data_IF_194000521290
#
_entry.id   IF_194000521290
#
_cell.length_a   1.000
_cell.length_b   1.000
_cell.length_c   1.000
_cell.angle_alpha   90.00
_cell.angle_beta   90.00
_cell.angle_gamma   90.00
#
_symmetry.space_group_name_H-M   'P 1'
#
loop_
_entity.id
_entity.type
_entity.pdbx_description
1 polymer ?
#
# COMPACT_ATOMS: atom_id res chain seq x y z
N UNK A 1 28.15 -9.51 32.80
CA UNK A 1 27.39 -8.56 32.36
C UNK A 1 25.78 -8.88 31.50
N UNK A 2 24.89 -8.54 32.35
CA UNK A 2 23.17 -8.93 31.64
C UNK A 2 23.32 -8.42 30.40
N UNK A 3 23.00 -9.47 29.74
CA UNK A 3 22.43 -9.36 28.13
C UNK A 3 21.08 -8.93 28.11
N UNK A 4 20.56 -7.41 28.47
CA UNK A 4 19.35 -6.85 27.86
C UNK A 4 18.71 -7.44 26.47
N UNK A 5 18.27 -8.60 26.90
CA UNK A 5 17.17 -9.33 25.62
C UNK A 5 16.32 -8.05 25.30
N UNK A 6 16.40 -7.11 24.43
CA UNK A 6 15.53 -5.67 24.17
C UNK A 6 14.28 -6.88 23.61
N UNK A 7 13.10 -7.31 24.22
CA UNK A 7 11.73 -7.52 23.86
C UNK A 7 11.40 -6.63 22.26
N UNK A 8 10.79 -8.10 21.89
CA UNK A 8 10.51 -7.02 20.50
C UNK A 8 9.38 -6.30 20.86
N UNK A 9 9.35 -5.29 20.21
CA UNK A 9 8.33 -4.08 20.16
C UNK A 9 7.11 -4.47 20.29
N UNK A 10 6.71 -4.53 21.36
CA UNK A 10 4.56 -4.66 21.47
C UNK A 10 3.77 -4.20 20.74
N UNK A 11 3.98 -4.60 19.42
CA UNK A 11 3.06 -3.44 18.42
C UNK A 11 1.53 -3.75 18.91
N UNK A 12 1.35 -4.56 19.80
CA UNK A 12 -0.04 -4.67 20.38
C UNK A 12 -0.26 -3.97 21.56
N UNK A 13 0.53 -3.08 21.73
CA UNK A 13 0.76 -1.62 22.77
C UNK A 13 -0.22 -0.98 21.75
N UNK A 14 0.41 -0.27 20.71
CA UNK A 14 -0.42 1.21 19.91
C UNK A 14 -1.55 0.60 19.62
N UNK A 15 -2.04 -0.47 18.99
CA UNK A 15 -3.56 -0.88 18.49
C UNK A 15 -3.91 -0.86 20.16
N UNK A 16 -4.16 -1.26 21.15
CA UNK A 16 -4.55 -1.57 22.63
C UNK A 16 -5.22 0.49 22.96
N UNK A 17 -3.65 0.86 22.82
CA UNK A 17 -4.31 2.51 23.34
C UNK A 17 -5.07 3.38 22.27
N UNK A 18 -5.43 2.84 20.70
CA UNK A 18 -6.47 3.63 19.81
C UNK A 18 -7.32 3.08 20.03
N UNK A 19 -7.67 1.80 20.45
CA UNK A 19 -8.47 1.25 20.65
C UNK A 19 -9.14 2.03 21.76
N UNK A 20 -8.86 2.02 23.33
CA UNK A 20 -9.38 2.58 24.19
C UNK A 20 -9.73 4.14 24.09
N UNK A 21 -8.72 5.07 23.33
CA UNK A 21 -8.93 5.96 22.79
C UNK A 21 -10.57 6.41 21.81
N UNK A 22 -10.76 5.60 21.08
CA UNK A 22 -11.37 5.18 20.03
C UNK A 22 -12.86 5.40 20.57
N UNK A 23 -12.78 4.04 21.41
CA UNK A 23 -14.10 3.86 22.32
C UNK A 23 -14.79 4.93 23.14
N UNK A 24 -13.78 5.56 23.40
CA UNK A 24 -13.87 6.96 24.67
C UNK A 24 -14.53 8.18 23.99
N UNK A 25 -13.47 8.22 23.13
CA UNK A 25 -14.14 9.82 21.70
C UNK A 25 -15.71 9.51 21.63
N UNK A 26 -15.63 8.03 21.11
CA UNK A 26 -16.93 7.45 20.06
C UNK A 26 -17.90 8.06 21.62
N UNK A 27 -18.12 7.51 22.55
CA UNK A 27 -18.88 7.21 22.96
C UNK A 27 -19.53 8.68 24.10
N UNK A 28 -18.51 9.14 24.39
CA UNK A 28 -18.32 10.47 24.76
C UNK A 28 -19.18 11.75 23.43
N UNK A 29 -18.93 11.67 22.69
CA UNK A 29 -19.14 11.94 21.67
C UNK A 29 -20.61 11.98 21.49
N UNK A 30 -20.94 10.75 21.01
CA UNK A 30 -22.71 10.11 20.71
C UNK A 30 -23.07 10.99 21.55
N UNK A 31 -23.13 10.34 23.33
CA UNK A 31 -23.64 11.09 24.59
C UNK A 31 -23.62 12.52 24.84
N UNK A 32 -22.74 13.24 24.57
CA UNK A 32 -22.80 14.62 24.69
C UNK A 32 -24.40 15.27 22.97
N UNK A 33 -23.91 14.53 22.26
CA UNK A 33 -24.88 14.51 21.21
C UNK A 33 -26.09 14.62 21.66
N UNK A 34 -26.44 13.17 21.67
CA UNK A 34 -27.80 13.12 22.53
C UNK A 34 -28.19 13.93 23.54
N UNK A 35 -27.74 14.46 24.74
CA UNK A 35 -27.97 15.16 25.43
C UNK A 35 -27.81 16.53 24.62
N UNK A 36 -27.54 17.56 24.09
CA UNK A 36 -27.81 18.31 22.92
C UNK A 36 -28.73 18.38 22.42
N UNK A 37 -29.65 17.19 21.64
CA UNK A 37 -30.31 17.01 21.01
C UNK A 37 -31.80 16.39 21.95
N UNK A 38 -31.49 16.41 23.16
CA UNK A 38 -33.02 16.27 24.30
C UNK A 38 -33.43 14.64 24.09
N UNK A 39 -32.30 13.93 23.82
CA UNK A 39 -32.68 12.66 24.04
C UNK A 39 -33.20 11.64 25.37
N UNK A 40 -34.10 11.09 24.96
CA UNK A 40 -34.21 9.86 26.26
C UNK A 40 -33.05 9.06 26.75
N UNK A 41 -32.94 8.63 27.82
CA UNK A 41 -31.70 8.20 28.20
C UNK A 41 -31.77 6.48 27.35
N UNK A 42 -32.79 5.91 26.75
CA UNK A 42 -32.43 5.44 26.29
C UNK A 42 -32.35 5.26 24.72
N UNK A 43 -32.68 6.15 24.18
CA UNK A 43 -31.91 6.31 22.60
C UNK A 43 -30.79 6.68 22.66
N UNK A 44 -30.05 7.36 23.74
CA UNK A 44 -28.73 7.67 24.16
C UNK A 44 -27.69 6.36 24.22
N UNK A 45 -28.69 5.35 24.92
CA UNK A 45 -27.82 4.09 25.33
C UNK A 45 -27.74 3.73 24.17
N UNK A 46 -29.01 3.38 23.15
CA UNK A 46 -29.13 2.41 21.76
C UNK A 46 -28.13 3.03 20.93
N UNK A 47 -28.04 4.40 20.92
CA UNK A 47 -26.82 4.99 19.82
C UNK A 47 -25.24 4.94 20.28
N UNK A 48 -25.10 4.29 21.50
CA UNK A 48 -23.96 4.16 22.08
C UNK A 48 -23.57 2.19 22.11
N UNK A 49 -24.40 1.85 22.06
CA UNK A 49 -24.22 0.71 21.76
C UNK A 49 -23.64 -0.01 20.45
N UNK A 50 -24.98 1.05 19.58
CA UNK A 50 -24.44 1.12 18.29
C UNK A 50 -23.39 1.38 17.65
N UNK A 51 -22.63 2.39 18.11
CA UNK A 51 -21.13 3.10 18.01
C UNK A 51 -20.29 2.44 18.51
N UNK A 52 -20.17 1.56 19.19
CA UNK A 52 -19.67 0.20 20.02
C UNK A 52 -19.61 -0.81 19.01
N UNK A 53 -20.61 -1.08 18.44
CA UNK A 53 -20.43 -2.41 17.85
C UNK A 53 -19.52 -1.96 16.33
N UNK A 54 -19.64 -0.73 15.57
CA UNK A 54 -18.96 -0.22 14.63
C UNK A 54 -17.49 0.09 15.23
N UNK A 55 -17.22 0.48 16.31
CA UNK A 55 -15.78 0.89 16.49
C UNK A 55 -15.04 -0.61 17.02
N UNK A 56 -16.00 -1.65 17.41
CA UNK A 56 -15.51 -3.11 17.61
C UNK A 56 -14.94 -3.56 16.02
N UNK A 57 -16.14 -3.64 15.05
CA UNK A 57 -15.59 -3.96 13.70
C UNK A 57 -14.41 -3.12 13.31
N UNK A 58 -14.22 -1.87 13.15
CA UNK A 58 -13.28 -1.13 12.97
C UNK A 58 -11.68 -1.91 13.53
N UNK A 59 -11.62 -1.75 14.93
CA UNK A 59 -10.38 -2.45 15.45
C UNK A 59 -10.64 -4.10 15.19
N UNK A 60 -11.39 -5.15 14.93
CA UNK A 60 -11.05 -5.98 14.18
C UNK A 60 -10.60 -5.96 13.19
N UNK A 61 -11.31 -5.43 12.28
CA UNK A 61 -10.72 -4.98 10.74
C UNK A 61 -8.72 -4.06 10.92
N UNK A 62 -8.79 -3.60 12.18
CA UNK A 62 -7.62 -3.08 12.07
C UNK A 62 -6.26 -4.22 12.32
N UNK A 63 -6.63 -4.93 13.64
CA UNK A 63 -6.26 -6.20 13.80
C UNK A 63 -5.88 -7.53 13.15
N UNK A 64 -7.09 -7.79 12.44
CA UNK A 64 -7.39 -9.24 11.66
C UNK A 64 -6.52 -8.63 10.55
N UNK A 65 -6.42 -7.63 9.40
CA UNK A 65 -5.34 -6.99 8.62
C UNK A 65 -4.12 -6.95 8.88
N UNK A 66 -3.79 -6.91 10.20
CA UNK A 66 -2.11 -6.78 10.63
C UNK A 66 -2.16 -5.43 10.27
N UNK A 67 -2.55 -4.21 10.21
CA UNK A 67 -2.52 -2.54 10.28
C UNK A 67 -0.92 -2.73 10.56
N UNK A 68 0.24 -2.96 9.35
CA UNK A 68 1.19 -2.70 10.16
C UNK A 68 1.57 -1.41 10.03
N UNK A 69 0.94 -0.44 9.40
CA UNK A 69 0.92 1.24 9.72
C UNK A 69 0.78 1.53 11.43
N UNK A 70 0.63 1.05 12.29
CA UNK A 70 0.10 1.13 13.42
C UNK A 70 1.20 1.35 14.48
N UNK A 71 2.47 0.45 13.49
CA UNK A 71 3.73 0.17 14.61
C UNK A 71 4.78 1.54 14.28
N UNK A 72 4.10 2.82 13.31
CA UNK A 72 4.72 3.74 12.95
C UNK A 72 3.77 5.05 13.98
N UNK A 73 4.66 5.81 14.82
CA UNK A 73 4.40 6.71 15.53
C UNK A 73 3.16 8.04 14.50
N UNK A 74 4.06 7.86 13.28
CA UNK A 74 3.60 8.96 12.05
C UNK A 74 1.84 8.54 12.16
N UNK A 75 1.76 7.59 11.87
CA UNK A 75 0.69 6.79 11.02
C UNK A 75 -0.78 6.98 12.41
N UNK A 76 -0.26 6.69 13.34
CA UNK A 76 -0.83 6.80 14.47
C UNK A 76 -1.36 8.35 14.54
N UNK A 77 -0.20 9.62 15.03
CA UNK A 77 -0.45 10.53 14.76
C UNK A 77 -1.62 11.09 13.30
N UNK A 78 -1.21 10.55 12.77
CA UNK A 78 -2.80 10.93 11.23
C UNK A 78 -3.88 10.40 11.54
N UNK A 79 -3.91 9.14 11.75
CA UNK A 79 -5.23 8.59 12.42
C UNK A 79 -6.05 9.09 13.45
N UNK A 80 -5.23 10.03 14.40
CA UNK A 80 -5.82 10.17 16.03
C UNK A 80 -6.32 11.72 15.30
N UNK A 81 -5.23 12.11 14.65
CA UNK A 81 -5.64 13.85 14.23
C UNK A 81 -6.80 13.72 12.88
N UNK A 82 -6.77 12.81 12.18
CA UNK A 82 -8.12 12.38 11.16
C UNK A 82 -9.72 12.46 12.09
N UNK A 83 -9.08 11.50 12.82
CA UNK A 83 -10.61 11.44 13.76
C UNK A 83 -11.13 12.01 14.60
N UNK A 84 -10.37 12.87 15.15
CA UNK A 84 -10.12 14.03 15.62
C UNK A 84 -11.36 15.21 15.00
N UNK A 85 -10.50 15.54 13.89
CA UNK A 85 -11.17 16.42 13.33
C UNK A 85 -12.62 16.42 12.58
N UNK A 86 -12.68 15.13 11.94
CA UNK A 86 -13.80 14.68 11.57
C UNK A 86 -14.89 14.92 13.18
N UNK A 87 -14.50 14.11 13.41
CA UNK A 87 -15.45 14.07 14.94
C UNK A 87 -16.08 15.56 15.54
N UNK A 88 -15.17 16.70 15.12
CA UNK A 88 -15.34 17.61 15.55
C UNK A 88 -15.96 18.69 14.38
N UNK A 89 -16.00 18.21 13.25
CA UNK A 89 -16.84 19.08 11.83
C UNK A 89 -17.87 18.17 12.67
N UNK A 90 -18.20 17.14 12.49
CA UNK A 90 -19.82 16.37 12.62
C UNK A 90 -20.08 17.14 13.99
N UNK A 91 -19.74 17.16 15.34
CA UNK A 91 -20.14 17.95 16.86
C UNK A 91 -20.29 19.03 15.93
N UNK A 92 -19.80 20.38 15.34
CA UNK A 92 -20.43 21.65 15.00
C UNK A 92 -21.10 21.60 13.48
N UNK A 93 -21.26 20.46 13.05
CA UNK A 93 -22.35 20.39 11.95
C UNK A 93 -23.83 21.02 12.06
N UNK A 94 -24.10 20.45 13.04
CA UNK A 94 -25.43 21.22 13.70
C UNK A 94 -25.46 23.10 13.81
N UNK A 95 -24.33 23.15 13.85
CA UNK A 95 -24.44 25.28 14.25
C UNK A 95 -23.59 25.61 12.95
N UNK A 96 -23.08 25.25 11.98
CA UNK A 96 -22.53 26.02 11.08
C UNK A 96 -22.61 25.71 9.42
N UNK A 97 -23.53 24.41 9.30
CA UNK A 97 -23.52 23.66 8.30
C UNK A 97 -22.71 23.12 7.55
N UNK A 98 -21.55 22.49 8.51
CA UNK A 98 -20.21 21.74 7.69
C UNK A 98 -20.26 21.04 6.97
N UNK A 99 -21.25 20.87 5.78
CA UNK A 99 -22.00 19.48 5.18
C UNK A 99 -20.59 18.45 4.72
N UNK A 100 -19.55 18.71 3.93
CA UNK A 100 -18.96 17.86 3.44
C UNK A 100 -17.26 17.75 4.45
N UNK A 101 -17.42 18.31 5.42
CA UNK A 101 -16.05 18.80 5.76
C UNK A 101 -15.53 17.27 6.85
N UNK A 102 -16.68 16.77 7.26
CA UNK A 102 -16.55 15.72 8.14
C UNK A 102 -15.45 14.58 7.74
N UNK A 103 -15.81 14.29 6.61
CA UNK A 103 -14.77 13.43 5.24
C UNK A 103 -13.37 13.47 5.12
N UNK A 104 -13.16 14.80 5.53
CA UNK A 104 -11.76 14.98 5.98
C UNK A 104 -10.83 14.04 6.26
N UNK A 105 -11.07 13.33 7.78
CA UNK A 105 -10.41 12.32 8.34
C UNK A 105 -10.41 10.94 7.20
N UNK A 106 -11.65 10.37 7.16
CA UNK A 106 -11.66 9.08 6.14
C UNK A 106 -11.16 9.11 4.71
N UNK A 107 -10.78 10.58 4.60
CA UNK A 107 -10.56 10.42 2.92
C UNK A 107 -8.69 10.63 3.09
N UNK A 108 -8.24 11.38 3.88
CA UNK A 108 -7.00 11.25 4.69
C UNK A 108 -6.40 9.94 5.04
N UNK A 109 -7.38 9.24 5.89
CA UNK A 109 -6.85 7.68 6.04
C UNK A 109 -6.83 7.05 4.51
N UNK A 110 -7.76 7.28 4.06
CA UNK A 110 -7.65 6.00 2.82
C UNK A 110 -6.70 6.25 1.82
N UNK A 111 -6.50 7.65 1.42
CA UNK A 111 -5.61 8.43 0.79
C UNK A 111 -3.89 7.50 1.09
N UNK A 112 -3.63 8.07 2.91
CA UNK A 112 -2.18 7.94 2.91
C UNK A 112 -2.09 6.45 3.94
N UNK A 113 -2.98 5.75 4.49
CA UNK A 113 -2.45 4.68 5.15
C UNK A 113 -3.22 3.55 4.04
N UNK A 114 -4.73 3.38 4.14
CA UNK A 114 -5.41 1.79 3.98
C UNK A 114 -6.82 2.90 3.07
N UNK A 115 -7.28 2.21 2.02
CA UNK A 115 -8.71 2.85 1.06
C UNK A 115 -9.22 1.66 1.92
N UNK A 116 -9.35 1.10 2.33
CA UNK A 116 -10.72 -0.07 3.30
C UNK A 116 -10.63 0.13 4.62
N UNK A 117 -9.32 0.62 5.13
CA UNK A 117 -9.52 1.29 6.58
C UNK A 117 -9.99 2.32 6.44
N UNK A 118 -9.89 3.52 6.00
CA UNK A 118 -10.68 4.75 5.42
C UNK A 118 -12.10 4.71 5.39
N UNK A 119 -12.24 3.46 4.63
CA UNK A 119 -13.68 3.43 3.99
C UNK A 119 -14.62 2.49 5.53
N UNK A 120 -13.84 2.18 6.48
CA UNK A 120 -14.35 1.60 7.86
C UNK A 120 -14.61 2.73 8.61
N UNK A 121 -13.45 4.53 8.89
CA UNK A 121 -13.88 5.09 9.46
C UNK A 121 -15.21 5.95 9.25
N UNK A 122 -15.08 6.12 7.46
CA UNK A 122 -16.27 6.47 6.85
C UNK A 122 -17.79 5.97 7.12
N UNK A 123 -17.85 4.67 7.45
CA UNK A 123 -19.05 3.73 7.34
C UNK A 123 -19.17 4.16 9.42
N UNK A 124 -18.16 4.81 10.05
CA UNK A 124 -19.00 4.83 11.75
C UNK A 124 -19.48 6.13 11.90
N UNK A 125 -18.48 7.18 10.87
CA UNK A 125 -18.44 8.75 10.68
C UNK A 125 -20.15 9.24 10.08
N UNK A 126 -20.34 8.08 8.56
CA UNK A 126 -21.94 8.69 8.44
C UNK A 126 -22.76 8.49 9.51
N UNK A 127 -22.82 7.24 10.01
CA UNK A 127 -23.92 6.37 10.93
C UNK A 127 -24.01 7.71 12.01
N UNK A 128 -22.61 8.43 12.73
CA UNK A 128 -22.58 9.04 13.64
C UNK A 128 -23.22 10.46 12.97
N UNK A 129 -22.77 10.97 12.02
CA UNK A 129 -23.76 11.93 11.73
C UNK A 129 -25.23 11.92 11.50
N UNK A 130 -25.76 11.35 10.87
CA UNK A 130 -27.14 10.74 11.03
C UNK A 130 -27.85 10.86 12.25
N UNK A 131 -27.12 10.58 13.50
CA UNK A 131 -27.86 10.56 14.58
C UNK A 131 -27.86 12.13 15.23
N UNK A 132 -26.57 12.42 14.86
CA UNK A 132 -26.58 14.20 14.99
C UNK A 132 -27.47 15.31 14.81
N UNK A 133 -28.01 14.74 13.03
CA UNK A 133 -28.61 15.53 12.08
C UNK A 133 -29.93 15.03 12.64
N UNK A 134 -30.83 14.91 11.31
CA UNK A 134 -32.64 14.61 11.18
C UNK A 134 -32.76 12.85 11.47
N UNK A 135 -31.78 12.20 11.17
CA UNK A 135 -32.11 10.70 11.11
C UNK A 135 -32.80 9.85 10.66
N UNK A 136 -32.66 10.39 9.11
CA UNK A 136 -33.48 10.55 8.32
C UNK A 136 -32.96 9.21 7.93
N UNK A 137 -32.89 7.93 6.72
CA UNK A 137 -32.69 7.35 6.07
C UNK A 137 -32.21 7.22 4.89
N UNK A 138 -32.55 9.02 4.75
CA UNK A 138 -32.12 9.59 3.32
C UNK A 138 -31.17 10.18 3.61
N UNK A 139 -30.74 10.91 4.61
CA UNK A 139 -29.59 11.80 4.88
C UNK A 139 -28.08 10.34 5.12
N UNK A 140 -28.88 9.36 6.04
CA UNK A 140 -27.99 8.11 6.56
C UNK A 140 -27.07 7.70 4.84
N UNK A 141 -28.06 7.78 3.57
CA UNK A 141 -27.73 7.05 2.38
C UNK A 141 -27.14 8.09 1.05
N UNK A 142 -27.26 9.37 1.47
CA UNK A 142 -26.51 10.20 0.94
C UNK A 142 -25.06 10.48 1.26
N UNK A 143 -25.39 10.22 2.43
CA UNK A 143 -23.67 10.51 3.40
C UNK A 143 -22.71 9.52 3.45
N UNK A 144 -23.92 8.03 3.39
CA UNK A 144 -22.67 7.32 3.09
C UNK A 144 -21.96 7.18 1.73
N UNK A 145 -23.35 6.98 0.84
CA UNK A 145 -22.72 6.53 -1.23
C UNK A 145 -21.90 7.92 -1.10
N UNK A 146 -21.98 9.17 -0.74
CA UNK A 146 -20.76 10.40 -1.10
C UNK A 146 -19.73 10.31 -0.19
N UNK A 147 -19.39 9.45 1.01
CA UNK A 147 -18.02 9.67 1.44
C UNK A 147 -17.55 8.13 1.59
N UNK A 148 -18.60 7.11 0.48
CA UNK A 148 -17.52 6.17 -0.13
C UNK A 148 -16.88 6.43 -1.10
N UNK A 149 -17.51 7.47 -2.37
CA UNK A 149 -17.15 7.93 -3.44
C UNK A 149 -15.79 8.47 -3.18
N UNK A 150 -15.86 9.95 -2.26
CA UNK A 150 -14.66 10.09 -1.38
C UNK A 150 -13.56 9.62 -1.03
N UNK A 151 -13.95 8.27 -0.37
CA UNK A 151 -12.40 7.52 0.12
C UNK A 151 -12.00 6.80 -0.87
N UNK A 152 -12.92 6.84 -2.04
CA UNK A 152 -11.96 5.83 -3.65
C UNK A 152 -11.16 6.67 -4.08
N UNK A 153 -11.96 8.01 -3.95
CA UNK A 153 -11.19 8.93 -5.09
C UNK A 153 -9.73 9.91 -4.02
N UNK A 154 -10.03 9.41 -2.82
CA UNK A 154 -8.77 10.10 -2.43
C UNK A 154 -7.02 9.96 -2.52
N UNK A 155 -7.24 8.52 -3.35
CA UNK A 155 -5.91 8.23 -4.01
C UNK A 155 -5.24 8.98 -4.80
N UNK A 156 -6.26 9.33 -5.85
CA UNK A 156 -5.89 10.37 -6.98
C UNK A 156 -5.41 11.95 -6.73
N UNK A 157 -5.57 12.02 -5.10
CA UNK A 157 -5.49 13.53 -5.16
C UNK A 157 -3.69 13.78 -4.97
N UNK A 158 -2.90 12.79 -4.88
CA UNK A 158 -1.58 12.77 -4.83
C UNK A 158 -1.13 12.73 -6.06
N UNK A 159 -1.68 12.60 -6.99
CA UNK A 159 -1.32 12.71 -8.52
C UNK A 159 -2.01 14.27 -9.22
N UNK A 160 -1.28 15.27 -8.81
CA UNK A 160 -1.70 16.85 -9.39
C UNK A 160 -2.27 16.78 -10.47
N UNK A 161 -1.77 15.87 -11.68
CA UNK A 161 -2.93 15.94 -13.10
C UNK A 161 -4.21 15.27 -12.66
N UNK A 162 -4.44 14.34 -11.58
CA UNK A 162 -5.92 13.95 -11.37
C UNK A 162 -6.19 14.19 -10.64
N UNK A 163 -5.98 15.07 -9.46
CA UNK A 163 -6.90 15.71 -8.86
C UNK A 163 -7.96 16.94 -9.46
N UNK A 164 -8.15 17.54 -10.20
CA UNK A 164 -9.04 17.55 -10.91
C UNK A 164 -10.40 16.85 -11.36
N UNK A 165 -9.87 15.55 -12.07
CA UNK A 165 -10.82 14.30 -12.25
C UNK A 165 -11.85 14.54 -11.10
N UNK A 166 -11.05 14.06 -9.73
CA UNK A 166 -11.81 13.52 -8.91
C UNK A 166 -12.21 14.42 -8.30
N UNK A 167 -12.00 15.66 -8.10
CA UNK A 167 -13.10 16.76 -7.83
C UNK A 167 -14.36 17.08 -8.66
N UNK A 168 -14.17 16.80 -9.93
CA UNK A 168 -15.00 16.75 -10.72
C UNK A 168 -16.21 15.81 -10.50
N UNK A 169 -15.79 14.69 -10.49
CA UNK A 169 -16.56 13.13 -10.16
C UNK A 169 -17.16 13.68 -8.87
N UNK A 170 -16.58 14.15 -7.83
CA UNK A 170 -16.98 14.21 -6.15
C UNK A 170 -18.27 15.37 -6.32
N UNK A 171 -18.04 16.26 -7.34
CA UNK A 171 -18.88 17.29 -7.32
C UNK A 171 -20.46 17.03 -8.35
N UNK A 172 -20.21 16.47 -9.20
CA UNK A 172 -20.87 15.96 -9.70
C UNK A 172 -22.05 14.92 -9.22
N UNK A 173 -21.44 13.64 -8.52
CA UNK A 173 -21.79 13.07 -7.85
C UNK A 173 -22.55 13.57 -6.50
N UNK A 174 -22.16 14.64 -5.81
CA UNK A 174 -22.63 15.70 -4.75
C UNK A 174 -24.01 16.02 -5.34
N UNK A 175 -24.20 17.07 -6.22
CA UNK A 175 -25.46 17.51 -6.67
C UNK A 175 -26.46 16.27 -7.34
N UNK A 176 -25.31 15.64 -8.01
CA UNK A 176 -26.52 14.41 -8.15
C UNK A 176 -27.56 13.53 -7.20
N UNK A 177 -26.71 13.11 -6.25
CA UNK A 177 -27.20 12.66 -5.05
C UNK A 177 -28.04 13.77 -4.61
N UNK A 178 -27.75 15.12 -3.91
CA UNK A 178 -28.87 16.45 -3.48
C UNK A 178 -30.29 16.28 -4.51
N UNK A 179 -30.25 16.08 -6.49
CA UNK A 179 -31.03 15.99 -6.92
C UNK A 179 -32.39 14.69 -6.52
N UNK A 180 -31.28 13.76 -6.00
CA UNK A 180 -32.14 12.41 -5.52
C UNK A 180 -32.86 12.86 -4.42
N UNK A 181 -32.20 13.02 -3.71
CA UNK A 181 -32.57 13.51 -1.95
C UNK A 181 -33.87 13.96 -2.44
N UNK A 182 -33.98 15.00 -2.73
CA UNK A 182 -35.40 15.90 -3.18
C UNK A 182 -36.05 16.01 -4.19
N UNK A 183 -36.24 14.54 -4.45
CA UNK A 183 -37.14 13.62 -5.23
C UNK A 183 -37.56 14.42 -6.79
N UNK A 184 -35.94 15.25 -7.44
CA UNK A 184 -36.07 15.91 -8.65
C UNK A 184 -37.06 17.16 -8.69
N UNK A 185 -37.58 17.23 -6.96
CA UNK A 185 -38.51 18.69 -6.44
C UNK A 185 -37.44 20.16 -7.16
N UNK A 186 -37.26 20.59 -8.40
CA UNK A 186 -36.41 21.59 -8.63
C UNK A 186 -37.10 23.09 -7.51
N UNK A 187 -37.73 23.40 -7.28
CA UNK A 187 -37.96 24.23 -5.84
C UNK A 187 -37.46 24.52 -4.95
N UNK A 188 -37.21 23.26 -4.52
CA UNK A 188 -36.26 22.97 -3.59
C UNK A 188 -34.58 22.78 -3.83
N UNK A 189 -34.77 21.80 -4.42
CA UNK A 189 -33.10 21.92 -5.20
C UNK A 189 -31.83 22.90 -5.64
N UNK A 190 -32.89 24.34 -5.91
CA UNK A 190 -31.96 25.82 -5.98
C UNK A 190 -31.53 26.53 -4.44
N UNK A 191 -32.02 25.99 -3.87
CA UNK A 191 -31.73 26.19 -2.08
C UNK A 191 -30.13 26.47 -2.07
N UNK A 192 -29.86 27.79 -0.88
CA UNK A 192 -28.40 27.60 -0.79
C UNK A 192 -27.58 26.42 -0.01
N UNK A 193 -28.55 25.56 0.27
CA UNK A 193 -27.66 24.22 0.67
C UNK A 193 -26.89 23.86 -0.56
N UNK A 194 -27.15 23.56 -1.50
CA UNK A 194 -26.70 23.03 -2.82
C UNK A 194 -25.17 24.08 -2.75
N UNK A 195 -25.28 25.56 -2.50
CA UNK A 195 -24.20 25.86 -2.79
C UNK A 195 -23.10 25.93 -1.64
N UNK A 196 -23.74 25.97 -0.66
CA UNK A 196 -22.95 25.27 0.57
C UNK A 196 -22.08 23.87 0.43
N UNK A 197 -22.70 23.03 0.14
CA UNK A 197 -22.39 21.54 -0.13
C UNK A 197 -21.34 21.81 -0.90
N UNK A 198 -21.33 22.26 -2.37
CA UNK A 198 -20.09 22.42 -3.60
C UNK A 198 -19.24 23.05 -2.56
N UNK A 199 -19.13 24.09 -1.97
CA UNK A 199 -18.35 25.21 -1.56
C UNK A 199 -17.42 24.44 -0.19
N UNK A 200 -18.05 23.57 0.71
CA UNK A 200 -17.27 22.65 1.42
C UNK A 200 -16.74 21.73 0.54
N UNK A 201 -17.49 20.77 -0.65
CA UNK A 201 -16.81 20.12 -1.31
C UNK A 201 -15.22 20.35 -1.96
N UNK A 202 -15.25 21.69 -2.21
CA UNK A 202 -14.08 22.15 -3.00
C UNK A 202 -13.34 22.76 -1.76
N UNK A 203 -13.49 22.91 -0.64
CA UNK A 203 -12.32 22.66 0.63
C UNK A 203 -12.02 22.20 1.02
N UNK A 204 -12.89 20.44 1.28
CA UNK A 204 -12.56 18.96 1.33
C UNK A 204 -11.76 19.03 0.94
N UNK A 205 -11.44 18.69 -1.33
CA UNK A 205 -10.69 18.48 -1.42
C UNK A 205 -8.88 19.44 -1.46
N UNK A 206 -9.74 20.72 -1.19
CA UNK A 206 -8.61 21.69 -0.89
C UNK A 206 -7.38 21.62 0.36
N UNK A 207 -8.04 21.29 1.13
CA UNK A 207 -7.56 20.46 2.13
C UNK A 207 -7.00 19.21 2.55
N UNK A 208 -7.69 18.59 1.93
CA UNK A 208 -6.80 16.76 1.50
C UNK A 208 -5.32 16.72 0.72
N UNK A 209 -5.75 17.79 0.01
CA UNK A 209 -4.49 18.00 -0.88
C UNK A 209 -3.27 19.02 -0.38
N UNK A 210 -3.69 19.84 0.52
CA UNK A 210 -2.58 20.53 1.43
C UNK A 210 -2.32 19.62 2.23
N UNK A 211 -2.88 18.81 2.58
CA UNK A 211 -2.15 17.56 3.65
C UNK A 211 -1.62 16.42 2.98
N UNK A 212 -2.18 16.00 1.70
CA UNK A 212 -1.09 15.36 0.90
C UNK A 212 0.26 15.91 0.83
N UNK A 213 0.03 17.42 0.38
CA UNK A 213 1.53 17.96 -0.25
C UNK A 213 2.64 18.16 1.44
N UNK A 214 1.98 18.47 2.23
CA UNK A 214 2.80 18.72 4.24
C UNK A 214 3.40 17.10 3.86
N UNK A 215 2.32 16.23 3.81
CA UNK A 215 2.86 14.90 4.04
C UNK A 215 4.23 14.37 3.22
N UNK A 216 3.90 14.86 1.61
CA UNK A 216 5.05 14.24 0.79
C UNK A 216 6.24 14.94 1.33
N UNK A 217 6.14 16.34 1.23
CA UNK A 217 7.14 17.45 1.84
C UNK A 217 8.07 16.37 3.26
N UNK A 218 6.95 16.54 4.76
CA UNK A 218 7.92 15.78 5.07
C UNK A 218 8.28 14.50 5.04
N UNK A 219 7.92 13.82 4.31
CA UNK A 219 8.70 12.35 4.09
C UNK A 219 9.53 12.76 3.02
N UNK A 220 10.14 13.87 2.24
CA UNK A 220 11.25 14.33 1.63
C UNK A 220 11.89 15.56 2.54
N UNK A 221 11.93 15.21 3.31
CA UNK A 221 12.73 16.15 4.62
C UNK A 221 12.72 15.27 5.38
N UNK A 222 12.32 14.43 5.55
CA UNK A 222 12.55 12.95 6.80
C UNK A 222 13.86 12.01 5.66
N UNK A 223 13.79 11.95 4.56
CA UNK A 223 14.71 11.50 3.82
C UNK A 223 15.70 12.55 3.39
N UNK A 224 15.65 13.81 3.58
CA UNK A 224 16.75 14.96 3.40
C UNK A 224 17.19 15.29 4.77
N UNK A 225 16.57 14.97 6.05
CA UNK A 225 17.11 14.92 7.60
C UNK A 225 17.83 13.72 8.29
N UNK A 226 17.95 12.48 7.51
CA UNK A 226 18.23 11.15 7.63
C UNK A 226 19.16 11.75 7.17
N UNK A 227 19.90 12.67 5.87
CA UNK A 227 21.04 12.59 5.25
C UNK A 227 22.25 13.62 6.14
N UNK A 228 21.48 14.50 6.57
CA UNK A 228 22.27 15.74 7.48
C UNK A 228 22.67 15.71 8.67
N UNK A 229 21.80 14.38 9.25
CA UNK A 229 22.40 14.16 10.53
C UNK A 229 23.51 13.18 10.51
N UNK A 230 23.15 11.82 9.40
CA UNK A 230 24.18 11.27 9.42
C UNK A 230 25.36 11.60 9.13
N UNK A 231 25.62 12.85 7.64
CA UNK A 231 26.66 13.67 7.12
C UNK A 231 27.39 14.09 8.60
N UNK A 232 27.01 14.95 9.55
CA UNK A 232 27.95 15.10 10.26
C UNK A 232 28.15 14.52 11.26
N UNK A 233 27.70 13.00 11.82
CA UNK A 233 28.05 12.09 12.60
C UNK A 233 28.96 11.13 12.11
N UNK A 234 28.31 10.69 11.03
CA UNK A 234 30.22 10.49 9.71
C UNK A 234 31.22 11.06 9.74
N UNK A 235 31.37 12.46 9.61
CA UNK A 235 32.32 13.52 9.01
C UNK A 235 32.97 13.48 10.25
N UNK A 236 32.49 13.27 11.73
CA UNK A 236 33.57 12.84 12.81
C UNK A 236 33.75 11.37 13.30
N UNK A 237 33.10 10.43 12.73
CA UNK A 237 33.59 9.03 13.16
C UNK A 237 34.41 8.92 11.28
N UNK A 238 33.71 8.78 10.17
CA UNK A 238 34.41 9.16 8.76
C UNK A 238 36.22 9.81 8.87
N UNK A 239 36.51 10.84 10.08
CA UNK A 239 37.82 10.84 10.12
C UNK A 239 38.87 9.71 11.25
N UNK A 240 38.03 9.06 11.68
CA UNK A 240 38.48 7.53 12.21
C UNK A 240 38.36 6.20 11.93
N UNK A 241 37.59 5.94 10.47
CA UNK A 241 37.35 4.77 9.75
C UNK A 241 38.64 4.97 8.47
N UNK A 242 38.77 4.15 9.00
CA UNK A 242 40.13 3.93 8.17
C UNK A 242 39.38 3.37 6.18
N UNK A 243 39.88 3.96 5.05
CA UNK A 243 39.21 4.11 4.07
C UNK A 243 39.35 2.62 3.63
N UNK A 244 38.38 1.68 3.45
CA UNK A 244 38.13 0.23 3.24
C UNK A 244 38.56 0.33 1.37
N UNK A 245 39.47 -0.37 0.39
CA UNK A 245 39.84 -0.22 -0.37
C UNK A 245 38.51 -0.92 -1.25
N UNK A 246 38.00 0.03 -2.41
CA UNK A 246 37.17 -0.81 -3.26
C UNK A 246 37.12 -2.29 -3.67
N UNK A 247 38.30 -2.70 -3.38
CA UNK A 247 38.22 -4.36 -3.58
C UNK A 247 37.48 -4.70 -2.14
N UNK A 248 37.67 -4.41 -1.16
CA UNK A 248 37.05 -5.07 0.16
C UNK A 248 35.61 -5.07 0.38
N UNK A 249 35.00 -4.60 -0.71
CA UNK A 249 33.64 -4.51 -0.71
C UNK A 249 32.90 -5.43 -1.44
N UNK A 250 33.32 -5.31 -3.02
CA UNK A 250 33.42 -6.67 -3.94
C UNK A 250 33.74 -7.86 -3.27
N UNK A 251 35.06 -8.20 -2.42
CA UNK A 251 34.98 -9.34 -1.62
C UNK A 251 33.81 -9.71 -0.69
N UNK A 252 33.61 -8.89 -0.23
CA UNK A 252 32.16 -9.41 0.77
C UNK A 252 31.15 -9.63 0.09
N UNK A 253 31.19 -8.70 -1.23
CA UNK A 253 29.52 -8.56 -1.72
C UNK A 253 29.87 -10.19 -2.31
N UNK A 254 31.07 -10.69 -3.23
CA UNK A 254 30.94 -12.66 -3.61
C UNK A 254 30.61 -13.51 -2.87
N UNK A 255 32.14 -13.05 -0.99
CA UNK A 255 31.37 -13.89 -0.29
C UNK A 255 29.79 -14.24 0.57
N UNK A 256 29.17 -13.03 0.37
CA UNK A 256 27.59 -12.98 1.07
C UNK A 256 27.07 -13.90 -0.38
N UNK A 257 27.29 -13.44 -1.61
CA UNK A 257 26.28 -14.21 -2.95
C UNK A 257 26.62 -15.71 -2.74
N UNK A 258 27.78 -15.94 -2.47
CA UNK A 258 27.98 -17.16 -2.26
C UNK A 258 27.03 -18.22 -0.95
N UNK A 259 27.71 -17.35 -0.23
CA UNK A 259 26.79 -17.82 1.01
C UNK A 259 24.94 -17.76 0.56
N UNK A 260 24.45 -16.90 0.07
CA UNK A 260 23.06 -17.19 0.28
C UNK A 260 22.79 -17.85 -0.38
N UNK A 261 23.15 -18.63 -1.43
CA UNK A 261 23.40 -19.44 -2.75
C UNK A 261 23.13 -20.89 -2.39
N UNK A 262 23.61 -21.22 -1.16
CA UNK A 262 23.74 -22.44 -0.74
C UNK A 262 22.00 -22.93 -0.14
N UNK A 263 22.03 -24.18 -0.80
CA UNK A 263 20.82 -24.07 -0.80
C UNK A 263 20.05 -24.61 0.74
N UNK A 264 20.99 -24.83 1.27
CA UNK A 264 21.04 -24.86 3.25
C UNK A 264 20.90 -23.53 4.05
N UNK A 265 21.02 -22.68 3.24
CA UNK A 265 20.87 -21.40 3.91
C UNK A 265 19.31 -21.18 4.55
N UNK A 266 19.36 -20.66 5.33
CA UNK A 266 18.25 -20.74 6.32
C UNK A 266 16.68 -19.87 6.18
N UNK A 267 17.07 -19.01 5.48
CA UNK A 267 15.67 -18.84 4.71
C UNK A 267 15.27 -19.82 3.56
N UNK A 268 16.35 -20.62 2.70
CA UNK A 268 15.29 -21.52 1.67
C UNK A 268 14.89 -22.32 2.48
N UNK A 269 15.52 -22.91 3.35
CA UNK A 269 15.36 -23.74 4.57
C UNK A 269 13.56 -23.70 4.89
N UNK A 270 13.85 -22.42 5.62
CA UNK A 270 12.00 -21.50 5.83
C UNK A 270 10.93 -21.53 4.71
N UNK A 271 11.90 -21.40 3.29
CA UNK A 271 11.01 -20.95 2.48
C UNK A 271 10.30 -22.64 2.02
N UNK A 272 11.30 -23.49 2.42
CA UNK A 272 11.15 -24.95 1.94
C UNK A 272 9.74 -25.43 3.20
N UNK A 273 10.39 -25.52 4.30
CA UNK A 273 9.31 -25.65 5.23
C UNK A 273 7.95 -25.15 5.27
N UNK A 274 7.81 -23.82 4.65
CA UNK A 274 6.68 -23.47 4.68
C UNK A 274 5.70 -23.88 3.32
N UNK A 275 6.57 -23.92 2.32
CA UNK A 275 5.74 -24.45 0.89
C UNK A 275 6.83 -24.98 0.13
N UNK A 276 7.09 -26.61 0.07
CA UNK A 276 7.76 -27.51 -1.10
C UNK A 276 7.64 -26.78 -2.39
N UNK A 277 6.51 -26.55 -2.64
CA UNK A 277 5.88 -25.91 -4.25
C UNK A 277 6.82 -24.90 -4.30
N UNK A 278 6.52 -23.47 -3.60
CA UNK A 278 6.95 -22.35 -3.55
C UNK A 278 8.48 -22.35 -3.37
N UNK A 279 9.19 -23.48 -2.82
CA UNK A 279 10.78 -22.94 -2.87
C UNK A 279 11.42 -23.92 -3.90
N UNK A 280 10.62 -25.01 -4.53
CA UNK A 280 10.56 -25.72 -5.82
C UNK A 280 10.05 -24.76 -7.17
N UNK A 281 9.55 -23.94 -7.04
CA UNK A 281 9.26 -22.65 -8.13
C UNK A 281 10.34 -21.28 -7.90
N UNK A 282 10.68 -21.35 -6.90
CA UNK A 282 11.55 -20.23 -6.79
C UNK A 282 12.95 -20.98 -7.50
N UNK A 283 13.29 -22.16 -6.70
CA UNK A 283 14.45 -22.60 -7.27
C UNK A 283 13.92 -22.42 -9.01
N UNK A 284 13.39 -22.92 -9.39
CA UNK A 284 13.04 -22.97 -11.42
C UNK A 284 12.85 -21.72 -11.74
N UNK A 285 12.60 -20.58 -10.88
CA UNK A 285 12.60 -19.67 -11.30
C UNK A 285 14.19 -18.97 -11.44
N UNK A 286 15.23 -19.52 -10.51
CA UNK A 286 16.48 -19.28 -10.10
C UNK A 286 17.21 -19.48 -11.50
N UNK A 287 17.38 -20.92 -11.60
CA UNK A 287 17.98 -21.71 -12.69
C UNK A 287 18.00 -20.87 -14.02
N UNK A 288 16.25 -20.74 -14.43
CA UNK A 288 15.93 -19.95 -15.98
C UNK A 288 16.58 -18.89 -16.30
N UNK A 289 16.60 -18.33 -14.76
CA UNK A 289 16.93 -16.61 -14.65
C UNK A 289 18.21 -16.28 -15.18
N UNK A 290 19.34 -17.65 -13.98
CA UNK A 290 20.24 -18.02 -14.33
C UNK A 290 20.94 -17.89 -15.73
N UNK A 291 20.73 -18.80 -16.33
CA UNK A 291 20.92 -19.56 -18.28
C UNK A 291 20.70 -18.10 -18.67
N UNK A 292 19.34 -17.46 -18.71
CA UNK A 292 18.76 -16.25 -19.41
C UNK A 292 20.43 -14.91 -18.97
N UNK A 293 20.71 -14.93 -17.68
CA UNK A 293 22.11 -13.87 -17.54
C UNK A 293 23.14 -14.46 -18.31
N UNK A 294 23.66 -15.89 -17.99
CA UNK A 294 24.90 -15.96 -19.04
C UNK A 294 24.67 -15.61 -20.61
N UNK A 295 23.72 -16.02 -21.22
CA UNK A 295 23.18 -15.53 -22.66
C UNK A 295 23.50 -14.01 -23.04
N UNK A 296 23.55 -13.25 -22.20
CA UNK A 296 23.98 -11.52 -22.20
C UNK A 296 24.75 -10.99 -21.68
N UNK A 297 25.90 -11.77 -21.11
CA UNK A 297 26.75 -11.19 -20.26
C UNK A 297 26.61 -10.51 -18.78
N UNK A 298 25.30 -10.72 -18.16
CA UNK A 298 24.75 -10.03 -17.31
C UNK A 298 25.30 -10.89 -15.69
N UNK A 299 24.73 -10.42 -14.80
CA UNK A 299 25.95 -10.73 -13.23
C UNK A 299 24.71 -12.02 -13.01
N UNK A 300 25.67 -13.24 -13.03
CA UNK A 300 24.68 -14.71 -13.51
C UNK A 300 24.35 -15.10 -11.71
N UNK A 301 25.56 -14.81 -10.60
CA UNK A 301 25.15 -15.38 -8.95
C UNK A 301 24.46 -13.71 -9.10
N UNK A 302 23.97 -12.83 -9.10
CA UNK A 302 23.38 -11.87 -8.34
C UNK A 302 21.99 -12.22 -9.19
N UNK A 303 21.58 -12.44 -10.66
CA UNK A 303 20.43 -12.91 -11.18
C UNK A 303 19.90 -14.14 -10.22
N UNK A 304 20.71 -15.21 -10.08
CA UNK A 304 20.34 -16.44 -9.33
C UNK A 304 19.64 -16.13 -7.57
N UNK A 305 20.52 -15.39 -7.47
CA UNK A 305 19.99 -15.17 -6.02
C UNK A 305 18.52 -14.66 -5.97
N UNK A 306 18.64 -13.41 -6.81
CA UNK A 306 17.29 -12.61 -7.02
C UNK A 306 16.14 -13.52 -7.72
N UNK A 307 16.10 -14.63 -8.17
CA UNK A 307 15.41 -15.46 -9.11
C UNK A 307 14.95 -16.54 -7.24
N UNK A 308 15.97 -17.00 -6.42
CA UNK A 308 15.99 -17.65 -5.27
C UNK A 308 14.60 -16.81 -4.72
N UNK A 309 15.00 -15.63 -4.10
CA UNK A 309 15.05 -14.74 -2.92
C UNK A 309 13.72 -14.22 -3.56
N UNK A 310 13.23 -13.89 -4.70
CA UNK A 310 12.10 -13.01 -5.31
C UNK A 310 10.99 -13.72 -4.48
N UNK A 311 10.46 -14.38 -4.18
CA UNK A 311 9.36 -14.55 -3.47
C UNK A 311 9.22 -14.87 -1.95
N UNK A 312 10.52 -14.79 -1.05
CA UNK A 312 11.16 -14.87 0.46
C UNK A 312 9.63 -14.65 1.41
N UNK A 313 9.40 -13.10 0.81
CA UNK A 313 8.57 -12.44 2.22
C UNK A 313 6.82 -13.35 1.85
N UNK A 314 6.75 -14.45 0.84
CA UNK A 314 5.54 -15.26 0.76
C UNK A 314 5.53 -15.69 2.25
N UNK A 315 6.60 -16.10 3.07
CA UNK A 315 6.88 -16.89 4.53
C UNK A 315 6.16 -16.17 5.93
N UNK A 316 5.95 -14.93 5.04
CA UNK A 316 5.42 -13.87 5.89
C UNK A 316 4.19 -13.18 5.98
N UNK A 317 3.85 -13.02 4.80
CA UNK A 317 2.17 -11.89 4.61
C UNK A 317 2.22 -12.44 3.12
N UNK A 318 0.52 -11.06 2.78
CA UNK A 318 0.17 -11.07 1.81
C UNK A 318 0.97 -10.11 0.83
N UNK A 319 1.66 -9.20 1.78
CA UNK A 319 2.69 -8.16 0.62
C UNK A 319 3.62 -8.93 0.87
N UNK A 320 4.11 -9.65 -0.25
CA UNK A 320 5.45 -10.50 0.01
C UNK A 320 6.70 -9.98 -0.34
N UNK A 321 6.09 -8.84 -1.36
CA UNK A 321 7.59 -7.67 -1.75
C UNK A 321 7.81 -7.00 -0.43
N UNK A 322 7.25 -6.55 0.07
CA UNK A 322 7.81 -5.42 1.52
C UNK A 322 7.87 -6.39 2.23
N UNK A 323 7.90 -7.53 2.76
CA UNK A 323 8.05 -8.14 3.86
C UNK A 323 9.44 -9.32 3.42
N UNK A 324 9.57 -9.12 1.80
CA UNK A 324 10.76 -9.95 0.98
C UNK A 324 11.92 -8.88 1.64
N UNK A 325 12.09 -7.68 1.33
CA UNK A 325 12.64 -6.73 1.19
C UNK A 325 13.31 -6.33 2.43
N UNK A 326 12.68 -6.19 4.23
CA UNK A 326 12.68 -6.02 5.08
C UNK A 326 13.37 -7.58 5.73
N UNK A 327 12.97 -8.85 5.25
CA UNK A 327 13.65 -9.82 5.38
C UNK A 327 15.11 -10.11 5.05
N UNK A 328 15.33 -9.70 4.04
CA UNK A 328 16.73 -9.34 3.76
C UNK A 328 17.21 -8.54 3.97
N UNK A 329 16.80 -7.17 4.46
CA UNK A 329 17.66 -6.84 4.87
C UNK A 329 18.12 -6.92 6.38
N UNK A 330 17.10 -7.76 6.82
CA UNK A 330 17.56 -7.82 8.82
C UNK A 330 18.74 -9.30 8.41
N UNK A 331 18.71 -9.85 7.49
CA UNK A 331 19.56 -11.28 7.12
C UNK A 331 20.62 -10.21 6.71
N UNK A 332 21.18 -9.06 6.40
CA UNK A 332 22.21 -8.26 5.86
C UNK A 332 22.63 -9.09 4.48
N UNK A 333 21.93 -9.00 3.23
CA UNK A 333 21.21 -9.57 1.94
C UNK A 333 22.33 -8.59 1.60
N UNK A 334 23.10 -8.56 0.02
CA UNK A 334 23.89 -7.56 -0.55
C UNK A 334 22.53 -6.66 -1.29
N UNK A 335 22.88 -5.34 -1.53
CA UNK A 335 21.72 -4.33 -1.38
C UNK A 335 21.15 -4.96 -3.19
N UNK A 336 21.92 -5.02 -3.98
CA UNK A 336 21.51 -5.51 -5.17
C UNK A 336 20.42 -6.57 -5.04
N UNK A 337 20.59 -7.27 -4.60
CA UNK A 337 19.73 -8.66 -4.17
C UNK A 337 18.07 -8.25 -3.79
N UNK A 338 18.50 -7.53 -2.52
CA UNK A 338 17.14 -6.87 -2.03
C UNK A 338 16.56 -5.92 -3.77
N UNK A 339 17.28 -5.02 -4.27
CA UNK A 339 16.63 -4.22 -5.34
C UNK A 339 15.55 -4.97 -6.42
N UNK A 340 16.45 -6.54 -6.58
CA UNK A 340 15.99 -7.31 -7.41
C UNK A 340 14.54 -8.09 -7.50
N UNK A 341 14.59 -8.31 -5.23
CA UNK A 341 13.23 -8.60 -5.07
C UNK A 341 11.91 -7.71 -4.91
N UNK A 342 12.51 -6.42 -4.80
CA UNK A 342 12.02 -5.01 -5.10
C UNK A 342 11.39 -4.68 -6.10
N UNK A 343 11.93 -4.56 -7.19
CA UNK A 343 11.85 -4.51 -8.76
C UNK A 343 11.21 -5.17 -9.66
N UNK A 344 11.20 -6.76 -9.24
CA UNK A 344 10.82 -7.96 -10.35
C UNK A 344 8.93 -7.82 -10.27
N UNK A 345 8.49 -7.05 -9.22
CA UNK A 345 7.02 -6.60 -9.17
C UNK A 345 6.63 -5.48 -9.29
N UNK A 346 6.31 -5.34 -10.80
CA UNK A 346 5.82 -3.99 -11.80
C UNK A 346 5.11 -3.26 -10.90
N UNK A 347 4.37 -3.14 -9.31
CA UNK A 347 3.43 -2.18 -8.32
C UNK A 347 4.74 -1.70 -8.06
N UNK A 348 6.20 -1.55 -7.76
CA UNK A 348 7.00 -1.41 -7.14
C UNK A 348 8.05 -0.62 -7.82
N UNK A 349 8.24 -0.66 -9.07
CA UNK A 349 9.10 -0.17 -9.77
C UNK A 349 9.42 -0.66 -11.48
N UNK A 350 9.72 0.00 -12.48
CA UNK A 350 10.65 -0.38 -13.42
C UNK A 350 11.59 -1.27 -13.17
N UNK A 351 12.26 -2.57 -13.52
CA UNK A 351 13.83 -2.58 -13.55
C UNK A 351 14.71 -2.00 -13.62
N UNK A 352 15.76 -1.75 -12.81
CA UNK A 352 16.99 -0.81 -13.03
C UNK A 352 17.99 -1.14 -13.47
N UNK A 353 18.14 -2.37 -13.28
CA UNK A 353 19.22 -3.87 -13.49
C UNK A 353 19.08 -4.66 -14.61
N UNK A 354 20.12 -5.16 -15.22
CA UNK A 354 19.74 -6.57 -16.67
C UNK A 354 19.11 -7.55 -15.42
N UNK A 355 19.61 -7.62 -14.40
CA UNK A 355 19.31 -8.84 -13.43
C UNK A 355 18.01 -8.84 -13.10
N UNK A 356 17.67 -7.79 -12.66
CA UNK A 356 16.35 -7.34 -12.12
C UNK A 356 15.13 -7.72 -13.01
N UNK A 357 15.42 -7.64 -14.53
CA UNK A 357 14.58 -7.19 -15.93
C UNK A 357 14.30 -8.79 -16.18
N UNK A 358 15.40 -9.57 -15.84
CA UNK A 358 15.52 -10.99 -16.23
C UNK A 358 14.98 -11.95 -15.30
N UNK A 359 14.73 -11.64 -14.24
CA UNK A 359 13.75 -12.24 -12.90
C UNK A 359 12.07 -11.76 -13.29
N UNK A 360 12.13 -10.19 -13.85
CA UNK A 360 10.71 -10.21 -13.83
C UNK A 360 10.00 -10.58 -14.91
N UNK A 361 11.30 -11.21 -16.27
CA UNK A 361 10.74 -11.23 -17.56
C UNK A 361 10.50 -13.28 -16.60
N UNK A 362 11.37 -13.78 -16.18
CA UNK A 362 11.37 -14.92 -15.91
C UNK A 362 9.90 -15.40 -15.22
N UNK A 363 9.87 -14.76 -13.98
CA UNK A 363 8.63 -14.73 -13.06
C UNK A 363 7.37 -14.92 -13.62
N UNK A 364 7.16 -13.58 -15.10
CA UNK A 364 6.48 -13.28 -15.88
C UNK A 364 5.30 -14.26 -16.76
N UNK A 365 6.83 -15.37 -17.54
CA UNK A 365 6.62 -16.44 -18.24
C UNK A 365 5.89 -17.31 -17.21
N UNK A 366 6.85 -17.93 -16.50
CA UNK A 366 5.97 -18.98 -15.49
C UNK A 366 4.93 -18.74 -14.92
N UNK A 367 4.65 -17.27 -14.61
CA UNK A 367 3.11 -17.30 -13.88
C UNK A 367 2.25 -17.65 -15.07
N UNK A 368 2.09 -16.59 -16.15
CA UNK A 368 1.40 -17.21 -17.30
C UNK A 368 1.18 -18.66 -17.88
N UNK A 369 2.61 -19.28 -17.93
CA UNK A 369 2.10 -20.81 -18.08
C UNK A 369 1.34 -21.25 -16.64
N UNK A 370 1.79 -21.21 -15.76
CA UNK A 370 0.86 -21.84 -14.52
C UNK A 370 -0.72 -21.92 -14.71
N UNK A 371 -0.83 -20.47 -14.96
CA UNK A 371 -2.30 -19.79 -15.25
C UNK A 371 -3.27 -20.68 -15.98
N UNK A 372 -2.15 -21.15 -17.41
CA UNK A 372 -3.02 -21.65 -18.77
C UNK A 372 -2.89 -23.13 -18.76
N UNK A 373 -2.13 -23.66 -17.55
CA UNK A 373 -2.45 -25.15 -16.96
C UNK A 373 -3.29 -25.45 -16.43
N UNK A 374 -3.72 -24.12 -15.48
CA UNK A 374 -4.90 -24.13 -14.84
C UNK A 374 -6.34 -24.43 -15.25
N UNK A 375 -6.57 -23.47 -16.60
CA UNK A 375 -7.54 -23.84 -17.36
C UNK A 375 -8.12 -24.65 -17.93
N UNK A 376 -8.72 -25.34 -17.60
CA UNK A 376 -9.53 -26.83 -18.49
C UNK A 376 -9.57 -26.71 -19.88
N UNK A 377 -10.33 -25.58 -20.25
CA UNK A 377 -10.26 -25.44 -21.95
C UNK A 377 -9.50 -24.36 -22.82
N UNK A 378 -8.09 -24.50 -22.54
CA UNK A 378 -7.18 -23.28 -23.16
C UNK A 378 -7.20 -23.82 -24.37
N UNK A 379 -7.27 -22.89 -25.54
CA UNK A 379 -7.18 -23.10 -26.58
C UNK A 379 -5.33 -22.88 -26.38
N UNK A 380 -4.75 -23.88 -27.73
CA UNK A 380 -3.57 -24.45 -27.77
C UNK A 380 -2.57 -23.34 -28.50
N UNK A 381 -2.31 -22.12 -27.24
CA UNK A 381 -1.60 -21.32 -27.23
C UNK A 381 0.08 -21.75 -27.34
N UNK A 382 0.97 -21.62 -28.32
CA UNK A 382 2.15 -22.49 -28.02
C UNK A 382 2.93 -21.21 -27.41
N UNK A 383 3.60 -21.81 -26.64
CA UNK A 383 4.68 -21.18 -25.45
C UNK A 383 5.79 -20.13 -26.31
N UNK A 384 6.27 -20.48 -27.73
CA UNK A 384 6.14 -19.04 -28.13
C UNK A 384 5.40 -18.02 -28.36
N UNK A 385 3.92 -17.73 -28.56
CA UNK A 385 2.94 -16.61 -28.89
C UNK A 385 3.02 -16.44 -27.78
N UNK A 386 2.89 -16.80 -26.17
CA UNK A 386 2.93 -16.51 -24.74
C UNK A 386 4.03 -15.60 -24.54
N UNK A 387 5.47 -15.84 -24.66
CA UNK A 387 6.27 -15.17 -24.57
C UNK A 387 6.65 -14.42 -25.53
N UNK A 388 6.35 -14.22 -26.79
CA UNK A 388 5.59 -13.21 -27.89
C UNK A 388 4.95 -12.13 -26.96
N UNK A 389 3.88 -12.77 -26.35
CA UNK A 389 3.21 -11.60 -26.10
C UNK A 389 3.82 -10.53 -25.09
N UNK A 390 4.18 -11.33 -23.94
CA UNK A 390 4.59 -10.92 -22.49
C UNK A 390 5.77 -9.86 -22.96
N UNK A 391 7.01 -10.47 -23.85
CA UNK A 391 8.08 -9.31 -24.35
C UNK A 391 6.89 -7.77 -24.95
N UNK A 392 6.15 -7.96 -26.10
CA UNK A 392 5.74 -7.12 -26.88
C UNK A 392 4.50 -6.30 -25.50
N UNK A 393 4.00 -7.08 -24.70
CA UNK A 393 3.45 -6.11 -23.44
C UNK A 393 4.53 -5.39 -22.76
N UNK A 394 5.35 -5.64 -22.70
CA UNK A 394 6.46 -5.64 -21.46
C UNK A 394 7.17 -4.48 -21.79
N UNK A 395 7.69 -4.34 -23.42
CA UNK A 395 8.25 -3.39 -24.02
C UNK A 395 7.16 -2.24 -24.15
N UNK A 396 5.74 -2.72 -25.22
CA UNK A 396 4.93 -1.23 -25.34
C UNK A 396 4.50 -0.42 -24.00
N UNK A 397 4.99 -0.75 -23.21
CA UNK A 397 4.69 -0.40 -21.25
C UNK A 397 5.91 0.58 -21.23
N UNK A 398 7.11 0.35 -21.82
CA UNK A 398 8.23 0.79 -21.37
C UNK A 398 9.21 0.49 -20.15
N UNK A 399 8.50 -0.94 -19.77
CA UNK A 399 9.33 -1.25 -19.00
C UNK A 399 10.42 -1.99 -18.32
N UNK A 400 11.37 -1.49 -19.76
CA UNK A 400 12.78 -1.65 -19.54
C UNK A 400 13.60 -0.80 -19.90
N UNK A 401 13.04 0.49 -19.88
CA UNK A 401 13.87 1.52 -20.27
C UNK A 401 15.08 1.99 -19.15
N UNK A 402 14.68 2.02 -18.10
CA UNK A 402 16.06 2.06 -16.90
C UNK A 402 16.75 0.37 -16.33
N UNK A 403 16.53 -0.69 -17.33
CA UNK A 403 17.23 -1.34 -16.97
C UNK A 403 18.96 -1.90 -17.61
N UNK A 404 18.92 -1.07 -18.45
CA UNK A 404 19.91 -1.03 -19.54
C UNK A 404 20.06 -2.29 -20.26
N UNK A 405 19.01 -3.06 -20.60
CA UNK A 405 18.84 -3.98 -21.67
C UNK A 405 18.74 -3.38 -22.79
N UNK A 406 19.62 -3.53 -23.62
CA UNK A 406 19.47 -2.97 -25.51
C UNK A 406 18.54 -4.32 -26.08
N UNK A 407 17.77 -3.44 -27.11
CA UNK A 407 17.20 -4.19 -27.90
C UNK A 407 18.27 -5.50 -28.65
N UNK A 408 19.36 -5.70 -28.46
CA UNK A 408 19.55 -6.86 -28.98
C UNK A 408 19.69 -7.71 -28.19
N UNK A 409 20.00 -7.39 -26.81
CA UNK A 409 20.30 -8.12 -25.81
C UNK A 409 18.04 -8.92 -25.37
N UNK A 410 17.73 -7.85 -25.98
CA UNK A 410 15.82 -8.24 -25.58
C UNK A 410 15.76 -9.35 -26.35
N UNK A 411 16.09 -9.16 -27.53
CA UNK A 411 16.34 -10.54 -28.98
C UNK A 411 16.77 -11.92 -28.39
N UNK A 412 18.04 -11.82 -28.18
CA UNK A 412 18.63 -12.72 -27.01
C UNK A 412 17.79 -13.59 -26.81
N UNK A 413 17.59 -12.69 -24.99
CA UNK A 413 16.44 -13.22 -24.31
C UNK A 413 15.54 -14.03 -24.31
N UNK A 414 14.63 -13.38 -25.33
CA UNK A 414 13.35 -13.73 -26.30
C UNK A 414 13.61 -14.95 -26.74
N UNK A 415 14.62 -15.33 -27.66
CA UNK A 415 15.08 -16.37 -28.19
C UNK A 415 15.29 -17.63 -27.38
N UNK A 416 16.01 -16.99 -25.88
CA UNK A 416 16.44 -18.12 -24.93
C UNK A 416 15.27 -18.55 -24.34
N UNK A 417 14.31 -17.85 -23.74
CA UNK A 417 12.92 -18.41 -23.17
C UNK A 417 12.35 -19.18 -24.18
N UNK A 418 12.06 -18.73 -25.76
CA UNK A 418 11.18 -19.71 -26.23
C UNK A 418 12.25 -21.09 -26.45
N UNK A 419 13.50 -21.00 -26.26
CA UNK A 419 14.15 -22.45 -26.47
C UNK A 419 13.90 -23.64 -25.45
N UNK A 420 14.44 -22.55 -24.09
CA UNK A 420 13.80 -23.40 -23.12
C UNK A 420 12.83 -23.69 -22.76
N UNK A 421 11.81 -23.25 -22.64
CA UNK A 421 10.63 -23.72 -22.68
C UNK A 421 9.83 -24.18 -23.88
N UNK A 422 10.26 -24.31 -24.97
CA UNK A 422 10.25 -25.57 -25.85
C UNK A 422 10.60 -27.42 -25.55
N UNK A 423 12.01 -27.18 -25.01
CA UNK A 423 12.73 -28.15 -24.93
C UNK A 423 11.97 -29.15 -23.76
N UNK A 424 11.45 -27.99 -23.01
CA UNK A 424 10.90 -28.94 -21.65
C UNK A 424 9.34 -29.60 -21.76
N UNK A 425 9.18 -29.88 -22.94
CA UNK A 425 7.46 -30.33 -23.22
C UNK A 425 8.12 -31.76 -23.87
N UNK A 426 9.21 -32.36 -24.01
CA UNK A 426 10.10 -33.64 -24.38
C UNK A 426 10.04 -33.94 -22.84
#
# INVERSE_FOLDING_TARGET
MEDVQKNPPDTGKYLRQIAKILYLLTICAVTITGFLNKDDLYEILKFNLLSIVLVTILIFYAKENRVRFLDNSKNLFIVIASYLFSLACIMLSFKFNMYNLWLIGPMVIAMLIDANFGLSFHLLFSFMLSVNADRSIDSLMYNFILGAIGCILSKYILDVKKIGYALVIFLSSDITLIVIMNNFMTQNTIDNNIVYSVISGIMLFGIAFMVSRIYEKNNKNNTEQIIPMKEETEKEEAEKVVAYPDDTLKVWKEERLNEILDENHELLLRLKEFSKKLYERSKYISDISYGAAEKINADEKLTRAGGMYSKIGRIIGKDYIVDGVKLLEEYQFPEDVIDIVKQHNLKFGNPESKEAAIVMITDSIIASMDAMKSMKESKNISNSKLIDGIFSLRLSKNNFEESGLSNEELKILKKYYIDEFMQSNK
#
